data_IF_959777743625
#
_entry.id   IF_959777743625
#
_cell.length_a   1.000
_cell.length_b   1.000
_cell.length_c   1.000
_cell.angle_alpha   90.00
_cell.angle_beta   90.00
_cell.angle_gamma   90.00
#
_symmetry.space_group_name_H-M   'P 1'
#
loop_
_entity.id
_entity.type
_entity.pdbx_description
1 polymer ?
#
# COMPACT_ATOMS: atom_id res chain seq x y z
N UNK A 1 28.30 -37.54 13.76
CA UNK A 1 27.51 -37.11 13.14
C UNK A 1 27.61 -35.74 12.47
N UNK A 2 27.15 -36.45 11.03
CA UNK A 2 27.51 -35.51 10.27
C UNK A 2 26.64 -34.29 10.18
N UNK A 3 26.82 -33.23 10.11
CA UNK A 3 26.08 -31.77 9.95
C UNK A 3 25.74 -31.59 8.75
N UNK A 4 23.76 -31.58 8.55
CA UNK A 4 23.07 -31.62 7.56
C UNK A 4 22.88 -29.91 7.43
N UNK A 5 23.38 -29.66 5.86
CA UNK A 5 22.88 -28.19 5.83
C UNK A 5 21.60 -28.46 5.02
N UNK A 6 21.25 -27.43 5.64
CA UNK A 6 19.86 -27.10 4.38
C UNK A 6 20.00 -25.70 3.96
N UNK A 7 18.33 -25.66 2.98
CA UNK A 7 18.76 -24.15 2.40
C UNK A 7 17.20 -24.14 1.94
N UNK A 8 16.99 -22.78 2.27
CA UNK A 8 15.31 -22.47 1.93
C UNK A 8 15.18 -21.79 0.67
N UNK A 9 14.10 -22.07 0.04
CA UNK A 9 13.40 -21.30 -1.06
C UNK A 9 13.28 -19.85 -0.70
N UNK A 10 13.98 -19.06 -0.74
CA UNK A 10 13.72 -17.56 -0.27
C UNK A 10 13.22 -16.56 -1.73
N UNK A 11 12.87 -16.93 -2.53
CA UNK A 11 12.78 -16.27 -3.89
C UNK A 11 11.08 -15.88 -3.79
N UNK A 12 10.37 -16.95 -3.17
CA UNK A 12 9.12 -16.04 -2.77
C UNK A 12 9.44 -14.79 -1.86
N UNK A 13 9.89 -15.22 -0.63
CA UNK A 13 9.92 -14.08 0.26
C UNK A 13 10.38 -13.25 -0.08
N UNK A 14 11.21 -12.90 -0.93
CA UNK A 14 12.48 -11.21 -1.54
C UNK A 14 11.11 -10.60 -2.30
N UNK A 15 10.00 -11.56 -3.12
CA UNK A 15 8.99 -10.85 -4.09
C UNK A 15 8.29 -10.59 -3.52
N UNK A 16 7.85 -11.48 -2.48
CA UNK A 16 6.82 -10.59 -1.32
C UNK A 16 7.59 -9.09 -0.55
N UNK A 17 8.53 -9.53 -0.29
CA UNK A 17 9.12 -8.09 0.39
C UNK A 17 8.80 -6.76 -0.43
N UNK A 18 9.88 -7.03 -1.51
CA UNK A 18 9.42 -5.78 -2.42
C UNK A 18 7.56 -5.53 -2.96
N UNK A 19 6.57 -6.36 -2.74
CA UNK A 19 5.31 -6.59 -3.05
C UNK A 19 5.10 -5.61 -1.79
N UNK A 20 5.33 -5.92 -0.64
CA UNK A 20 4.90 -5.26 0.21
C UNK A 20 5.46 -3.55 0.74
N UNK A 21 6.79 -3.42 0.23
CA UNK A 21 7.31 -2.12 0.28
C UNK A 21 6.24 -1.34 -0.33
N UNK A 22 6.40 -1.66 -1.78
CA UNK A 22 5.35 -1.30 -2.89
C UNK A 22 3.71 -0.64 -2.56
N UNK A 23 3.33 -1.45 -2.34
CA UNK A 23 1.38 -1.30 -1.43
C UNK A 23 1.82 -0.63 -0.52
N UNK A 24 2.56 -0.69 1.04
CA UNK A 24 2.64 0.54 1.44
C UNK A 24 2.70 1.40 1.64
N UNK A 25 3.91 2.33 0.16
CA UNK A 25 3.84 3.26 -0.03
C UNK A 25 2.55 3.54 -0.33
N UNK A 26 1.94 3.00 -1.88
CA UNK A 26 0.28 3.04 -2.51
C UNK A 26 -0.20 3.95 -1.50
N UNK A 27 -0.73 2.35 -0.31
CA UNK A 27 -1.31 3.06 0.33
C UNK A 27 -1.42 4.24 2.35
N UNK A 28 -0.04 3.96 1.80
CA UNK A 28 0.07 5.29 2.75
C UNK A 28 -0.20 6.87 2.57
N UNK A 29 0.24 6.80 0.85
CA UNK A 29 0.37 8.07 0.10
C UNK A 29 -1.38 8.38 -0.25
N UNK A 30 -2.14 7.26 -0.54
CA UNK A 30 -3.58 7.56 -0.32
C UNK A 30 -4.08 8.20 0.77
N UNK A 31 -3.52 7.40 2.07
CA UNK A 31 -4.05 7.71 2.90
C UNK A 31 -3.82 9.58 4.01
N UNK A 32 -2.28 9.33 3.38
CA UNK A 32 -1.99 10.92 3.30
C UNK A 32 -3.24 12.04 2.68
N UNK A 33 -3.31 11.64 1.42
CA UNK A 33 -4.03 12.24 0.21
C UNK A 33 -5.81 12.56 1.19
N UNK A 34 -6.26 11.32 1.95
CA UNK A 34 -7.49 11.64 2.84
C UNK A 34 -7.37 12.71 3.55
N UNK A 35 -6.44 12.69 4.58
CA UNK A 35 -6.36 13.23 5.41
C UNK A 35 -5.85 14.63 4.97
N UNK A 36 -5.55 14.89 3.96
CA UNK A 36 -5.95 16.59 3.48
C UNK A 36 -7.21 16.89 2.93
N UNK A 37 -7.87 15.93 2.42
CA UNK A 37 -9.37 16.05 2.47
C UNK A 37 -9.87 16.53 3.20
N UNK A 38 -9.68 16.30 4.69
CA UNK A 38 -10.18 16.89 5.87
C UNK A 38 -10.08 18.54 6.05
N UNK A 39 -9.38 19.05 5.76
CA UNK A 39 -8.57 20.36 5.99
C UNK A 39 -9.17 20.90 4.96
N UNK A 40 -8.79 20.57 3.80
CA UNK A 40 -9.35 21.23 1.95
C UNK A 40 -10.35 20.35 1.49
N UNK A 41 -11.45 19.65 1.28
CA UNK A 41 -12.47 19.13 1.30
C UNK A 41 -12.39 19.34 -0.09
N UNK A 42 -11.82 19.91 -1.20
CA UNK A 42 -12.52 20.27 -2.45
C UNK A 42 -10.90 19.67 -3.37
N UNK A 43 -9.92 19.18 -2.47
CA UNK A 43 -8.36 19.08 -2.84
C UNK A 43 -8.59 18.31 -4.01
N UNK A 44 -9.96 17.45 -4.25
CA UNK A 44 -10.33 16.71 -6.15
C UNK A 44 -11.23 16.71 -6.47
N UNK A 45 -12.14 17.96 -6.39
CA UNK A 45 -13.26 18.33 -7.08
C UNK A 45 -13.37 18.20 -8.39
N UNK A 46 -14.06 17.96 -8.99
CA UNK A 46 -14.14 17.49 -10.48
C UNK A 46 -13.84 16.46 -11.35
N UNK A 47 -12.75 15.52 -10.13
CA UNK A 47 -12.20 14.02 -10.34
C UNK A 47 -13.59 13.10 -9.90
N UNK A 48 -14.61 12.66 -10.53
CA UNK A 48 -15.50 11.42 -9.86
C UNK A 48 -15.12 10.46 -8.73
N UNK A 49 -13.61 9.79 -9.67
CA UNK A 49 -13.38 8.50 -9.13
C UNK A 49 -12.06 8.89 -7.78
N UNK A 50 -11.40 10.29 -7.57
CA UNK A 50 -11.12 10.53 -6.45
C UNK A 50 -11.54 11.37 -5.25
N UNK A 51 -13.04 11.26 -5.51
CA UNK A 51 -13.63 11.52 -4.65
C UNK A 51 -13.73 10.67 -2.91
N UNK A 52 -13.28 11.10 -2.09
CA UNK A 52 -13.27 10.70 -0.45
C UNK A 52 -13.70 9.58 -0.37
N UNK A 53 -15.01 9.33 -0.78
CA UNK A 53 -15.45 7.67 -0.17
C UNK A 53 -15.77 7.26 -1.28
N UNK A 54 -14.83 6.89 -2.47
CA UNK A 54 -13.91 6.16 -3.23
C UNK A 54 -12.52 5.74 -3.06
N UNK A 55 -12.20 6.90 -2.33
CA UNK A 55 -10.57 6.69 -2.02
C UNK A 55 -9.82 5.93 -0.82
N UNK A 56 -11.05 6.55 -0.09
CA UNK A 56 -11.15 5.79 1.81
C UNK A 56 -11.28 3.55 1.35
N UNK A 57 -11.76 3.11 0.43
CA UNK A 57 -11.55 2.08 0.39
C UNK A 57 -10.52 1.62 -0.18
N UNK A 58 -10.07 2.42 -0.91
CA UNK A 58 -8.85 2.31 -1.79
C UNK A 58 -7.68 2.36 -0.71
N UNK A 59 -7.70 3.21 0.22
CA UNK A 59 -6.61 3.22 1.14
C UNK A 59 -6.43 2.07 2.02
N UNK A 60 -7.94 1.65 2.77
CA UNK A 60 -7.95 0.54 3.35
C UNK A 60 -7.78 -1.24 3.06
N UNK A 61 -7.60 -1.02 1.68
CA UNK A 61 -7.79 -2.83 0.54
C UNK A 61 -6.24 -2.50 0.47
N UNK A 62 -5.55 -1.36 -0.16
CA UNK A 62 -4.63 -1.19 -0.89
C UNK A 62 -2.95 -1.55 0.03
#
# INVERSE_FOLDING_TARGET
>A
MEVQQFYYDNKIVKKFLYATMLWGIVGMSVGLLLAFMFMFPNLTDGISWLSFGRLRPLHTNA
#
